data_IF_108472342802
#
_entry.id   IF_108472342802
#
_cell.length_a   1.000
_cell.length_b   1.000
_cell.length_c   1.000
_cell.angle_alpha   90.00
_cell.angle_beta   90.00
_cell.angle_gamma   90.00
#
_symmetry.space_group_name_H-M   'P 1'
#
loop_
_entity.id
_entity.type
_entity.pdbx_description
1 polymer ?
#
# COMPACT_ATOMS: atom_id res chain seq x y z
N UNK A 1 -19.04 2.39 -0.47
CA UNK A 1 -18.26 2.17 -1.23
C UNK A 1 -17.20 2.85 -0.83
N UNK A 2 -16.01 2.61 -0.92
CA UNK A 2 -15.17 3.78 -1.17
C UNK A 2 -14.92 4.34 -2.56
N UNK A 3 -14.23 5.44 -2.48
CA UNK A 3 -13.98 5.85 -3.67
C UNK A 3 -13.39 5.46 -4.95
N UNK A 4 -13.91 5.53 -6.32
CA UNK A 4 -12.81 5.31 -7.20
C UNK A 4 -12.12 6.17 -7.24
N UNK A 5 -10.50 5.95 -7.73
CA UNK A 5 -9.51 6.56 -7.92
C UNK A 5 -9.94 7.76 -9.10
N UNK A 6 -10.42 7.78 -10.02
CA UNK A 6 -11.04 8.96 -10.75
C UNK A 6 -11.89 10.02 -10.09
N UNK A 7 -12.86 9.94 -9.01
CA UNK A 7 -13.08 10.62 -7.96
C UNK A 7 -12.27 11.77 -7.01
N UNK A 8 -11.53 11.40 -6.98
CA UNK A 8 -10.38 11.60 -5.87
C UNK A 8 -9.45 12.33 -6.80
N UNK A 9 -8.68 12.25 -8.11
CA UNK A 9 -7.76 13.09 -8.75
C UNK A 9 -8.42 12.70 -10.02
N UNK A 10 -8.73 13.43 -10.81
CA UNK A 10 -9.70 13.61 -12.12
C UNK A 10 -8.44 13.35 -13.37
N UNK A 11 -8.92 12.98 -14.41
CA UNK A 11 -7.92 12.13 -15.74
C UNK A 11 -7.05 14.06 -15.80
N UNK A 12 -7.78 15.10 -15.94
CA UNK A 12 -7.19 16.50 -16.31
C UNK A 12 -6.51 17.07 -15.03
N UNK A 13 -6.59 16.62 -14.08
CA UNK A 13 -5.78 16.63 -13.42
C UNK A 13 -4.21 16.12 -13.33
N UNK A 14 -4.36 14.45 -13.43
CA UNK A 14 -3.59 13.65 -13.77
C UNK A 14 -2.55 14.32 -15.15
N UNK A 15 -2.95 14.31 -16.12
CA UNK A 15 -2.76 15.11 -17.47
C UNK A 15 -1.94 16.21 -16.72
N UNK A 16 -2.16 16.80 -16.35
CA UNK A 16 -2.01 18.30 -16.02
C UNK A 16 -0.41 17.95 -15.25
N UNK A 17 -0.53 17.83 -13.89
CA UNK A 17 0.36 17.34 -13.12
C UNK A 17 2.17 15.88 -13.63
N UNK A 18 1.38 15.55 -14.84
CA UNK A 18 2.12 14.61 -15.35
C UNK A 18 3.12 15.37 -16.26
N UNK A 19 2.35 15.91 -16.66
CA UNK A 19 2.50 16.79 -17.98
C UNK A 19 3.91 15.95 -18.86
N UNK A 20 5.00 16.93 -19.61
CA UNK A 20 5.49 16.14 -20.38
C UNK A 20 6.49 14.84 -19.81
N UNK A 21 6.39 14.29 -18.27
CA UNK A 21 7.11 13.13 -17.74
C UNK A 21 6.16 11.68 -18.23
N UNK A 22 8.16 11.07 -18.64
CA UNK A 22 7.51 10.22 -19.54
C UNK A 22 7.82 9.07 -18.81
N UNK A 23 6.89 7.79 -18.72
CA UNK A 23 6.83 6.47 -17.51
C UNK A 23 7.24 5.51 -18.47
N UNK A 24 7.00 5.53 -19.70
CA UNK A 24 7.23 4.42 -20.74
C UNK A 24 5.67 4.32 -21.20
N UNK A 25 5.55 2.65 -20.63
CA UNK A 25 4.23 2.18 -21.42
C UNK A 25 3.26 2.33 -19.98
N UNK A 26 3.58 2.90 -19.16
CA UNK A 26 3.11 2.55 -17.56
C UNK A 26 2.18 4.23 -17.69
N UNK A 27 0.80 3.80 -17.51
CA UNK A 27 -0.50 4.45 -17.43
C UNK A 27 -0.17 5.32 -16.27
N UNK A 28 -0.29 6.85 -16.51
CA UNK A 28 -0.34 7.83 -15.26
C UNK A 28 -0.46 7.62 -14.08
N UNK A 29 -2.27 6.63 -14.22
CA UNK A 29 -2.66 6.48 -13.03
C UNK A 29 -1.89 5.39 -12.01
N UNK A 30 -1.40 4.23 -13.19
CA UNK A 30 -0.61 2.98 -12.10
C UNK A 30 0.67 3.88 -11.97
N UNK A 31 1.09 4.61 -12.22
CA UNK A 31 2.58 5.41 -11.90
C UNK A 31 2.04 6.13 -10.73
N UNK A 32 0.81 6.72 -10.41
CA UNK A 32 0.61 7.42 -9.08
C UNK A 32 0.33 6.05 -8.06
N UNK A 33 -0.08 5.37 -8.77
CA UNK A 33 -1.10 4.29 -7.30
C UNK A 33 0.55 3.19 -6.65
N UNK A 34 1.37 3.27 -8.30
CA UNK A 34 2.65 2.14 -7.55
C UNK A 34 3.68 3.40 -6.94
N UNK A 35 3.94 4.40 -7.36
CA UNK A 35 4.67 5.65 -6.22
C UNK A 35 3.92 5.13 -5.43
N UNK A 36 2.85 5.26 -4.78
CA UNK A 36 2.06 6.19 -3.87
C UNK A 36 2.50 4.63 -2.78
N UNK A 37 2.31 3.41 -3.59
CA UNK A 37 2.27 1.98 -2.61
C UNK A 37 3.69 1.86 -2.33
N UNK A 38 4.74 2.53 -3.08
CA UNK A 38 6.27 2.12 -2.64
C UNK A 38 6.44 2.98 -1.12
N UNK A 39 5.82 4.73 -1.08
CA UNK A 39 6.18 5.38 -0.30
C UNK A 39 5.26 5.00 1.02
N UNK A 40 4.22 3.61 0.55
CA UNK A 40 3.52 2.73 2.05
C UNK A 40 4.28 1.66 2.59
N UNK A 41 5.16 1.38 1.86
CA UNK A 41 6.28 0.12 1.82
C UNK A 41 7.70 0.84 2.23
N UNK A 42 7.72 2.19 2.26
CA UNK A 42 8.98 2.58 2.84
C UNK A 42 10.32 2.80 1.86
N UNK A 43 9.67 2.12 0.25
CA UNK A 43 10.87 1.76 -0.70
C UNK A 43 11.08 3.09 -1.42
N UNK A 44 12.13 3.10 -1.89
CA UNK A 44 12.77 4.17 -2.96
C UNK A 44 11.78 4.86 -3.88
N UNK A 45 11.58 6.15 -4.38
CA UNK A 45 10.89 6.59 -5.40
C UNK A 45 11.94 7.53 -5.91
N UNK A 46 11.54 7.34 -7.47
CA UNK A 46 12.72 8.88 -8.29
C UNK A 46 11.85 10.08 -7.93
N UNK A 47 12.81 11.11 -8.35
CA UNK A 47 12.52 12.34 -7.94
C UNK A 47 11.14 13.13 -8.51
N UNK A 48 11.14 12.78 -10.02
CA UNK A 48 9.65 12.67 -10.74
C UNK A 48 8.89 12.33 -10.19
N UNK A 49 8.33 10.85 -9.56
CA UNK A 49 7.94 10.73 -9.17
C UNK A 49 6.84 10.98 -7.72
N UNK A 50 8.00 11.55 -6.90
CA UNK A 50 7.37 11.75 -5.59
C UNK A 50 6.71 13.06 -5.98
N UNK A 51 7.61 14.01 -7.25
CA UNK A 51 7.11 15.30 -7.25
C UNK A 51 5.56 15.19 -7.62
N UNK A 52 5.37 14.23 -8.38
CA UNK A 52 4.07 14.48 -8.66
C UNK A 52 3.14 13.85 -7.74
N UNK A 53 3.57 12.89 -6.88
CA UNK A 53 2.73 12.42 -5.38
C UNK A 53 2.75 13.96 -4.32
N UNK A 54 3.78 14.86 -4.21
CA UNK A 54 3.44 16.01 -3.76
C UNK A 54 2.83 16.98 -4.42
N UNK A 55 2.65 17.43 -5.51
CA UNK A 55 1.92 18.03 -6.59
C UNK A 55 0.17 17.52 -6.73
N UNK A 56 -0.08 16.55 -6.08
CA UNK A 56 -1.09 15.63 -5.82
C UNK A 56 -1.88 16.07 -4.24
N UNK A 57 -0.73 16.10 -3.93
CA UNK A 57 -1.25 16.41 -2.09
C UNK A 57 -1.62 15.02 -1.38
N UNK A 58 -1.08 13.79 -2.01
CA UNK A 58 -1.12 13.18 -1.57
C UNK A 58 -0.12 12.48 -0.13
N UNK A 59 1.28 13.00 -0.57
CA UNK A 59 2.37 13.19 0.16
C UNK A 59 2.21 14.77 0.80
N UNK A 60 2.84 14.33 2.06
CA UNK A 60 3.34 15.71 2.97
C UNK A 60 4.77 15.43 2.89
N UNK A 61 5.56 16.45 3.79
CA UNK A 61 6.92 16.47 3.89
C UNK A 61 7.78 17.80 3.43
N UNK A 62 8.41 18.06 3.77
CA UNK A 62 9.37 19.30 3.18
C UNK A 62 10.20 18.43 1.61
N UNK A 63 9.83 19.51 0.68
CA UNK A 63 10.34 18.97 -0.77
C UNK A 63 11.49 19.28 -0.99
N UNK A 64 12.27 20.32 -0.03
CA UNK A 64 13.90 20.30 -0.40
C UNK A 64 14.00 19.50 0.22
N UNK A 65 13.89 18.82 1.48
CA UNK A 65 14.57 17.46 1.53
C UNK A 65 14.20 15.90 1.24
N UNK A 66 12.84 15.95 1.03
CA UNK A 66 12.59 14.45 0.49
C UNK A 66 13.01 14.51 -1.10
N UNK A 67 12.86 15.64 -1.67
CA UNK A 67 13.73 15.64 -3.34
C UNK A 67 15.02 15.37 -3.60
N UNK A 68 15.65 16.14 -2.40
CA UNK A 68 17.18 16.14 -2.04
C UNK A 68 17.83 14.51 -2.08
N UNK A 69 19.08 14.34 -3.02
CA UNK A 69 19.57 13.81 -3.41
C UNK A 69 20.51 12.81 -2.01
N UNK A 70 20.38 11.78 -2.12
CA UNK A 70 20.75 10.98 -0.50
C UNK A 70 19.95 11.39 0.79
N UNK A 71 19.16 11.83 0.78
CA UNK A 71 17.93 12.14 1.18
C UNK A 71 17.41 10.96 2.32
N UNK A 72 17.55 11.12 3.72
CA UNK A 72 16.74 9.98 4.85
C UNK A 72 14.89 10.61 4.85
N UNK A 73 14.84 11.02 4.64
CA UNK A 73 13.96 12.01 4.74
C UNK A 73 12.56 11.33 3.87
N UNK A 74 11.65 9.99 4.50
CA UNK A 74 10.81 9.77 4.10
C UNK A 74 9.62 10.23 4.01
N UNK A 75 8.82 10.80 2.51
CA UNK A 75 7.49 11.98 2.78
C UNK A 75 6.43 10.87 3.46
N UNK A 76 5.69 11.19 4.38
CA UNK A 76 4.00 10.69 4.58
C UNK A 76 2.80 10.92 3.98
N UNK A 77 2.27 9.92 3.94
CA UNK A 77 0.91 9.35 3.16
C UNK A 77 0.36 11.22 3.97
N UNK A 78 -0.51 11.76 3.17
CA UNK A 78 -1.80 12.40 3.34
C UNK A 78 -3.25 11.97 3.81
N UNK A 79 -4.29 12.43 4.77
CA UNK A 79 -5.37 12.07 4.46
C UNK A 79 -6.14 11.42 3.03
N UNK A 80 -5.85 12.35 1.71
CA UNK A 80 -5.95 12.34 0.59
C UNK A 80 -5.26 11.03 0.00
N UNK A 81 -3.98 10.73 0.30
CA UNK A 81 -2.68 9.42 -0.62
C UNK A 81 -3.40 8.73 0.61
N UNK A 82 -3.86 8.53 1.53
CA UNK A 82 -4.09 6.69 2.26
C UNK A 82 -5.85 6.94 1.78
N UNK A 83 -6.92 7.82 1.44
CA UNK A 83 -7.77 7.66 0.91
C UNK A 83 -7.58 6.41 -0.93
N UNK A 84 -6.48 7.32 -1.43
CA UNK A 84 -6.60 7.28 -2.89
C UNK A 84 -5.59 5.48 -2.89
N UNK A 85 -4.59 5.31 -2.32
CA UNK A 85 -3.96 4.23 -2.06
C UNK A 85 -5.10 2.68 -1.90
N UNK A 86 -5.98 2.90 -0.77
CA UNK A 86 -7.01 2.43 -0.54
C UNK A 86 -7.85 2.09 -1.68
N UNK A 87 -8.59 3.12 -2.34
CA UNK A 87 -9.16 3.16 -3.80
C UNK A 87 -8.41 2.19 -4.82
N UNK A 88 -7.29 2.47 -4.94
CA UNK A 88 -6.48 1.58 -5.99
C UNK A 88 -5.84 -0.11 -5.54
N UNK A 89 -6.26 -0.21 -4.20
CA UNK A 89 -5.70 -1.39 -4.51
C UNK A 89 -6.80 -2.58 -3.29
N UNK A 90 -7.79 -1.73 -2.90
CA UNK A 90 -8.51 -2.72 -1.88
C UNK A 90 -9.30 -3.71 -2.83
N UNK A 91 -9.40 -3.54 -4.03
CA UNK A 91 -9.89 -4.77 -4.92
C UNK A 91 -9.68 -5.68 -5.22
N UNK A 92 -7.97 -5.12 -5.52
CA UNK A 92 -7.07 -5.87 -5.63
C UNK A 92 -6.52 -7.02 -4.52
N UNK A 93 -6.66 -6.52 -3.12
CA UNK A 93 -6.42 -8.08 -1.79
C UNK A 93 -7.94 -8.84 -2.20
N UNK A 94 -8.74 -8.88 -2.87
CA UNK A 94 -9.84 -9.90 -3.53
C UNK A 94 -9.23 -10.34 -4.54
N UNK A 95 -9.02 -10.36 -5.74
CA UNK A 95 -8.19 -10.71 -7.03
C UNK A 95 -7.45 -11.66 -6.81
N UNK A 96 -6.17 -10.99 -6.24
CA UNK A 96 -4.77 -11.42 -6.29
C UNK A 96 -4.90 -12.30 -5.09
N UNK A 97 -4.97 -13.72 -4.83
CA UNK A 97 -5.19 -14.40 -3.64
C UNK A 97 -4.21 -15.34 -3.67
N UNK A 98 -3.64 -15.37 -4.52
CA UNK A 98 -2.42 -16.01 -5.15
C UNK A 98 -1.05 -15.74 -6.04
N UNK A 99 -0.69 -14.37 -5.69
CA UNK A 99 0.38 -13.78 -6.29
C UNK A 99 1.85 -15.54 -5.39
N UNK A 100 2.44 -16.17 -6.51
CA UNK A 100 3.94 -16.39 -5.92
C UNK A 100 4.74 -15.84 -5.21
N UNK A 101 4.93 -14.72 -5.41
CA UNK A 101 5.89 -13.68 -4.61
C UNK A 101 5.31 -13.72 -2.87
N UNK A 102 3.61 -13.40 -3.18
CA UNK A 102 3.09 -13.37 -1.70
C UNK A 102 3.42 -14.81 -0.83
N UNK A 103 3.19 -15.96 -1.53
CA UNK A 103 2.79 -16.98 -0.86
C UNK A 103 4.28 -18.04 -0.67
N UNK A 104 5.12 -17.41 -1.45
CA UNK A 104 6.88 -17.64 -0.97
C UNK A 104 6.93 -17.03 0.21
N UNK A 105 6.42 -15.85 0.68
CA UNK A 105 6.83 -14.91 1.39
C UNK A 105 5.74 -15.31 2.99
N UNK A 106 5.13 -16.08 2.89
CA UNK A 106 4.30 -16.58 3.95
C UNK A 106 3.17 -17.14 3.23
N UNK A 107 3.31 -18.81 3.98
CA UNK A 107 2.35 -19.74 2.86
C UNK A 107 0.91 -19.71 3.87
N UNK A 108 0.40 -20.80 2.94
CA UNK A 108 -0.98 -20.73 3.29
C UNK A 108 -0.97 -22.05 4.74
N UNK A 109 -0.26 -22.76 4.57
CA UNK A 109 0.29 -23.35 6.16
C UNK A 109 0.53 -22.68 7.79
N UNK A 110 1.61 -21.42 7.40
CA UNK A 110 1.65 -20.40 7.99
C UNK A 110 1.17 -19.79 8.44
N UNK A 111 -0.30 -19.22 7.74
CA UNK A 111 -1.59 -18.60 8.13
C UNK A 111 -2.48 -19.68 8.27
N UNK A 112 -2.53 -20.89 8.41
CA UNK A 112 -3.51 -21.81 8.93
C UNK A 112 -3.28 -21.97 10.57
N UNK A 113 -1.80 -21.84 10.97
CA UNK A 113 -1.35 -22.17 12.05
C UNK A 113 -1.15 -20.56 12.82
N UNK A 114 -1.02 -19.77 12.23
CA UNK A 114 -1.11 -18.45 12.72
C UNK A 114 -2.77 -18.19 13.33
N UNK A 115 -3.51 -18.65 12.32
CA UNK A 115 -4.94 -18.58 13.08
C UNK A 115 -5.26 -19.57 14.31
N UNK A 116 -4.47 -20.71 14.15
CA UNK A 116 -5.20 -21.94 15.02
C UNK A 116 -6.35 -21.68 15.41
N UNK A 117 -6.96 -22.31 14.01
CA UNK A 117 -8.20 -22.76 13.51
C UNK A 117 -8.97 -21.48 14.02
N UNK A 118 -9.22 -20.32 14.20
CA UNK A 118 -10.25 -18.86 13.79
C UNK A 118 -10.89 -18.90 12.17
N UNK A 119 -11.80 -18.56 12.14
CA UNK A 119 -12.57 -18.56 10.75
C UNK A 119 -13.24 -17.18 10.59
N UNK A 120 -12.92 -16.61 9.43
CA UNK A 120 -13.23 -15.51 8.87
C UNK A 120 -14.48 -15.93 8.16
N UNK A 121 -14.99 -16.94 8.11
CA UNK A 121 -16.21 -17.08 7.67
C UNK A 121 -16.12 -17.32 5.84
N UNK A 122 -16.59 -16.78 5.56
CA UNK A 122 -16.47 -16.58 3.47
C UNK A 122 -15.77 -15.98 2.93
N UNK A 123 -14.87 -15.40 3.84
CA UNK A 123 -13.31 -15.20 3.25
C UNK A 123 -12.17 -15.55 3.13
N UNK A 124 -11.31 -15.74 2.81
CA UNK A 124 -10.25 -16.42 2.44
C UNK A 124 -9.25 -15.37 3.53
N UNK A 125 -8.31 -16.27 4.28
CA UNK A 125 -7.48 -15.84 5.49
C UNK A 125 -6.34 -14.95 4.73
N UNK A 126 -5.73 -15.31 3.87
CA UNK A 126 -5.06 -14.69 3.07
C UNK A 126 -5.80 -13.17 2.11
N UNK A 127 -6.88 -13.20 2.50
CA UNK A 127 -7.35 -11.88 1.72
C UNK A 127 -7.95 -10.80 2.97
N UNK A 128 -8.39 -11.36 4.08
CA UNK A 128 -8.54 -10.88 5.28
C UNK A 128 -7.07 -10.55 5.74
N UNK A 129 -5.51 -11.01 5.43
CA UNK A 129 -4.44 -10.36 6.02
C UNK A 129 -4.07 -9.62 4.35
N UNK A 130 -4.32 -9.30 3.91
CA UNK A 130 -3.94 -8.86 2.66
C UNK A 130 -4.66 -6.95 3.15
N UNK A 131 -6.29 -7.30 2.81
CA UNK A 131 -6.96 -6.35 2.95
C UNK A 131 -6.64 -5.47 4.21
N UNK A 132 -6.24 -5.96 5.54
CA UNK A 132 -5.72 -5.62 6.60
C UNK A 132 -4.60 -5.21 6.90
N UNK A 133 -3.46 -5.13 6.12
CA UNK A 133 -2.16 -4.85 5.99
C UNK A 133 -2.22 -3.65 5.16
N UNK A 134 -3.72 -3.77 4.33
CA UNK A 134 -3.94 -2.31 3.32
C UNK A 134 -4.56 -1.13 4.41
N UNK A 135 -5.33 -1.36 4.89
CA UNK A 135 -5.94 -1.12 6.59
C UNK A 135 -5.25 -0.38 7.43
N UNK A 136 -3.99 -0.89 7.55
CA UNK A 136 -3.32 -0.54 8.06
C UNK A 136 -2.50 0.30 8.11
N UNK A 137 -1.60 0.68 6.78
CA UNK A 137 -1.43 1.75 6.15
C UNK A 137 -2.23 3.08 6.10
N UNK A 138 -3.19 2.52 5.23
CA UNK A 138 -4.41 3.48 5.23
C UNK A 138 -5.19 4.15 6.74
N UNK A 139 -4.59 4.02 7.66
CA UNK A 139 -5.18 3.96 9.06
C UNK A 139 -6.62 4.03 9.35
N UNK A 140 -6.92 2.72 8.10
CA UNK A 140 -8.41 2.63 8.89
C UNK A 140 -8.17 1.20 10.21
N UNK A 141 -9.42 0.93 10.62
CA UNK A 141 -10.14 0.36 11.87
C UNK A 141 -10.08 -0.93 10.67
N UNK A 142 -8.79 -2.39 12.03
CA UNK A 142 -8.85 -3.87 11.43
C UNK A 142 -9.59 -4.03 13.58
N UNK A 143 -9.96 -5.05 12.68
CA UNK A 143 -10.70 -6.47 13.52
C UNK A 143 -8.94 -7.24 14.86
N UNK A 144 -9.61 -6.92 16.15
CA UNK A 144 -8.71 -7.40 16.50
C UNK A 144 -7.82 -8.67 16.45
N UNK A 145 -8.56 -10.07 16.28
CA UNK A 145 -8.29 -10.86 15.50
C UNK A 145 -7.19 -11.00 14.32
N UNK A 146 -7.31 -10.43 13.34
CA UNK A 146 -6.70 -9.89 12.33
C UNK A 146 -5.31 -9.18 12.33
N UNK A 147 -5.52 -8.37 13.54
CA UNK A 147 -4.03 -7.75 13.86
C UNK A 147 -2.90 -8.63 14.95
N UNK A 148 -3.52 -9.61 15.64
CA UNK A 148 -3.10 -10.93 16.67
C UNK A 148 -2.77 -12.04 15.27
N UNK A 149 -3.55 -12.00 14.46
CA UNK A 149 -2.74 -12.79 13.31
C UNK A 149 -1.45 -12.54 12.15
N UNK A 150 -1.68 -11.02 12.18
CA UNK A 150 -0.28 -10.49 11.54
C UNK A 150 0.88 -10.26 12.57
N UNK A 151 0.23 -10.02 14.16
CA UNK A 151 1.98 -9.76 14.82
C UNK A 151 2.25 -11.60 14.77
N UNK A 152 1.85 -12.25 14.95
CA UNK A 152 2.31 -13.30 15.11
C UNK A 152 3.09 -13.93 13.59
N UNK A 153 2.38 -13.64 12.30
CA UNK A 153 3.12 -13.53 11.32
C UNK A 153 4.39 -12.66 10.99
N UNK A 154 4.61 -11.57 12.34
CA UNK A 154 5.62 -11.02 11.94
C UNK A 154 5.96 -9.94 11.31
N UNK A 155 4.20 -9.39 10.88
CA UNK A 155 3.83 -8.77 9.87
C UNK A 155 3.56 -7.20 10.27
N UNK A 156 2.82 -7.45 11.47
CA UNK A 156 2.95 -6.04 12.50
C UNK A 156 3.92 -6.03 13.44
N UNK A 157 4.18 -4.39 14.41
CA UNK A 157 4.77 -4.32 15.90
C UNK A 157 3.63 -4.84 16.86
N UNK A 158 3.87 -4.83 17.92
CA UNK A 158 2.72 -5.22 19.08
C UNK A 158 2.35 -3.70 18.89
N UNK A 159 2.78 -2.20 18.87
CA UNK A 159 1.84 -1.45 19.07
C UNK A 159 0.92 -1.21 17.77
N UNK A 160 0.84 -2.57 17.45
CA UNK A 160 -0.41 -2.10 16.13
C UNK A 160 -0.71 -1.10 15.32
N UNK A 161 0.46 -0.44 15.11
CA UNK A 161 0.34 0.54 14.30
C UNK A 161 1.43 0.28 13.08
N UNK A 162 2.29 0.10 13.06
CA UNK A 162 3.61 -0.61 12.41
C UNK A 162 3.77 -1.59 11.68
N UNK A 163 4.16 -1.16 10.27
CA UNK A 163 4.53 -2.41 9.56
C UNK A 163 5.72 -3.42 9.83
N UNK A 164 6.38 -4.30 9.82
CA UNK A 164 7.81 -4.74 10.05
C UNK A 164 8.24 -4.52 8.71
N UNK A 165 9.56 -4.94 8.27
CA UNK A 165 10.32 -5.20 7.59
C UNK A 165 9.31 -6.11 6.20
N UNK A 166 8.83 -7.50 7.44
CA UNK A 166 8.34 -8.59 6.34
C UNK A 166 7.21 -7.84 6.37
N UNK A 167 6.39 -7.42 7.01
CA UNK A 167 5.03 -6.84 6.93
C UNK A 167 5.11 -5.95 5.35
N UNK A 168 6.36 -4.64 4.72
CA UNK A 168 6.31 -3.59 3.95
C UNK A 168 6.34 -4.61 2.65
N UNK A 169 7.19 -5.61 3.27
CA UNK A 169 7.83 -6.49 1.71
C UNK A 169 6.52 -7.53 1.14
N UNK A 170 5.80 -8.28 2.60
CA UNK A 170 4.48 -8.92 2.02
C UNK A 170 3.44 -8.01 1.51
N UNK A 171 3.09 -6.99 1.74
CA UNK A 171 2.14 -5.81 1.26
C UNK A 171 2.42 -5.45 0.04
N UNK A 172 4.16 -5.10 -0.19
CA UNK A 172 4.34 -5.07 -1.91
C UNK A 172 4.25 -6.52 -2.60
N UNK A 173 4.66 -7.37 -2.30
CA UNK A 173 4.23 -8.70 -3.24
C UNK A 173 3.10 -8.82 -3.21
N UNK A 174 1.95 -8.29 -2.63
CA UNK A 174 0.67 -8.72 -3.14
C UNK A 174 0.14 -7.47 -3.60
N UNK A 175 0.79 -6.43 -3.99
CA UNK A 175 -0.04 -5.25 -4.12
C UNK A 175 0.62 -4.49 -5.31
N UNK A 176 2.10 -4.82 -5.55
CA UNK A 176 2.77 -4.38 -6.66
C UNK A 176 2.20 -5.58 -7.92
N UNK A 177 1.95 -4.72 -8.65
CA UNK A 177 2.24 -5.64 -10.40
C UNK A 177 3.78 -4.94 -10.91
#
# INVERSE_FOLDING_TARGET
MPPIPESLISDARIAEVHGTANFGTTAPRDVVSQALLKVACSYHNGSTALRILLEHGLVSGDPIKILAMGSRTAPKLTASGRSYLWSSFHAVCHTKTHEEAGSEMISDAEIAEALGGADFGVLPARVAINESLLRQVCRYQNGDLVLSIMSRLGLTRDDKYNLTDIGRRYLWACLAN
#
